data_IF_569251617460
#
_entry.id   IF_569251617460
#
_cell.length_a   1.000
_cell.length_b   1.000
_cell.length_c   1.000
_cell.angle_alpha   90.00
_cell.angle_beta   90.00
_cell.angle_gamma   90.00
#
_symmetry.space_group_name_H-M   'P 1'
#
loop_
_entity.id
_entity.type
_entity.pdbx_description
1 polymer ?
#
# COMPACT_ATOMS: atom_id res chain seq x y z
N UNK A 1 -3.40 4.70 -0.61
CA UNK A 1 -3.29 4.70 -1.91
C UNK A 1 -1.54 4.03 -1.70
N UNK A 2 -0.97 3.63 -3.29
CA UNK A 2 0.41 2.93 -3.77
C UNK A 2 1.21 2.59 -2.92
N UNK A 3 2.69 2.50 -3.36
CA UNK A 3 3.43 2.78 -2.79
C UNK A 3 4.06 3.79 -1.71
N UNK A 4 4.24 4.45 -0.45
CA UNK A 4 4.45 5.78 0.18
C UNK A 4 3.85 6.97 -0.52
N UNK A 5 3.01 6.51 -1.41
CA UNK A 5 2.36 8.42 -1.23
C UNK A 5 1.65 8.81 -0.09
N UNK A 6 1.17 7.89 0.63
CA UNK A 6 0.66 8.25 1.96
C UNK A 6 2.03 7.94 2.80
N UNK A 7 3.13 8.00 2.76
CA UNK A 7 4.25 8.04 3.96
C UNK A 7 4.16 8.54 5.52
N UNK A 8 5.30 8.84 6.02
CA UNK A 8 5.38 9.14 7.55
C UNK A 8 4.67 10.95 7.62
N UNK A 9 5.10 11.85 6.57
CA UNK A 9 4.89 12.95 6.76
C UNK A 9 3.09 13.42 6.39
N UNK A 10 2.69 12.62 5.32
CA UNK A 10 1.54 12.86 5.30
C UNK A 10 0.38 12.32 6.42
N UNK A 11 0.76 10.95 6.83
CA UNK A 11 0.22 10.60 8.57
C UNK A 11 0.69 11.27 9.27
N UNK A 12 1.62 11.69 9.72
CA UNK A 12 1.95 12.36 10.45
C UNK A 12 0.88 14.32 10.48
N UNK A 13 0.82 14.90 9.39
CA UNK A 13 0.47 16.03 9.13
C UNK A 13 -1.42 15.85 9.36
N UNK A 14 -2.03 14.56 8.97
CA UNK A 14 -3.27 14.60 9.11
C UNK A 14 -3.34 14.04 10.82
N UNK A 15 -2.49 13.04 11.26
CA UNK A 15 -2.60 12.73 12.71
C UNK A 15 -2.65 14.05 13.84
N UNK A 16 -2.03 14.71 13.55
CA UNK A 16 -1.78 16.66 13.99
C UNK A 16 -3.14 17.61 13.94
N UNK A 17 -3.96 16.85 12.92
CA UNK A 17 -5.00 17.86 12.41
C UNK A 17 -6.05 17.19 13.32
N UNK A 18 -6.12 15.93 14.51
CA UNK A 18 -6.96 15.13 15.02
C UNK A 18 -8.04 14.05 14.55
N UNK A 19 -7.18 13.70 13.21
CA UNK A 19 -7.86 12.57 12.61
C UNK A 19 -6.77 11.41 12.32
N UNK A 20 -7.24 10.01 11.67
CA UNK A 20 -6.62 9.35 11.62
C UNK A 20 -5.54 9.40 10.54
N UNK A 21 -4.32 9.62 10.86
CA UNK A 21 -3.22 9.77 9.69
C UNK A 21 -2.83 7.58 9.16
N UNK A 22 -2.58 7.64 7.86
CA UNK A 22 -2.38 6.37 7.57
C UNK A 22 -1.24 6.12 6.51
N UNK A 23 -0.57 5.27 7.17
CA UNK A 23 0.76 5.10 6.16
C UNK A 23 0.51 4.17 5.24
N UNK A 24 1.09 3.86 4.28
CA UNK A 24 0.98 2.93 3.27
C UNK A 24 1.93 1.91 3.55
N UNK A 25 1.54 0.76 4.27
CA UNK A 25 2.44 -0.54 4.35
C UNK A 25 3.13 -0.78 3.31
N UNK A 26 2.95 -0.50 2.04
CA UNK A 26 3.32 -1.25 0.85
C UNK A 26 4.81 -1.73 0.64
N UNK A 27 5.62 -2.08 0.52
CA UNK A 27 7.03 -2.01 0.10
C UNK A 27 7.95 -1.28 0.87
N UNK A 28 7.08 -1.44 2.01
CA UNK A 28 8.63 -0.27 3.30
C UNK A 28 10.26 -0.30 3.28
N UNK A 29 10.07 -2.03 3.02
CA UNK A 29 11.05 -2.36 3.42
C UNK A 29 12.32 -1.99 2.00
N UNK A 30 11.79 -2.06 0.86
CA UNK A 30 12.25 -1.52 -0.33
C UNK A 30 12.41 0.39 0.06
N UNK A 31 11.37 0.87 0.54
CA UNK A 31 11.72 2.48 0.58
C UNK A 31 12.50 2.71 1.84
N UNK A 32 12.60 1.83 2.54
CA UNK A 32 13.87 2.21 3.64
C UNK A 32 15.11 2.00 3.08
N UNK A 33 15.27 0.80 2.62
CA UNK A 33 16.40 0.69 1.93
C UNK A 33 16.81 1.47 0.59
N UNK A 34 16.63 2.18 0.12
CA UNK A 34 16.71 3.43 -1.12
C UNK A 34 16.20 4.44 -0.56
N UNK A 35 15.96 5.06 0.60
CA UNK A 35 16.11 6.14 1.19
C UNK A 35 17.42 6.17 1.73
N UNK A 36 17.76 5.35 2.60
CA UNK A 36 19.21 5.20 2.87
C UNK A 36 20.45 5.17 1.90
N UNK A 37 20.19 4.26 1.12
CA UNK A 37 21.06 4.35 -0.21
C UNK A 37 21.16 5.47 -0.73
N UNK A 38 20.19 6.75 -0.96
CA UNK A 38 20.14 8.02 -1.62
C UNK A 38 20.87 9.66 -0.31
N UNK A 39 20.81 8.50 0.75
CA UNK A 39 21.81 9.34 1.74
C UNK A 39 20.98 10.09 3.03
N UNK A 40 19.91 9.19 3.31
CA UNK A 40 19.15 9.41 4.29
C UNK A 40 18.97 11.26 4.23
N UNK A 41 18.09 11.98 3.17
CA UNK A 41 17.85 13.06 3.83
C UNK A 41 17.26 13.90 4.39
N UNK A 42 17.89 14.46 5.21
CA UNK A 42 17.13 15.13 6.41
C UNK A 42 17.51 14.31 8.03
N UNK A 43 18.20 13.02 8.05
CA UNK A 43 18.64 11.89 8.56
C UNK A 43 17.32 11.16 9.36
N UNK A 44 16.30 11.17 8.90
CA UNK A 44 14.84 10.52 9.35
C UNK A 44 14.91 8.78 9.67
N UNK A 45 15.63 8.37 8.77
CA UNK A 45 15.29 6.89 8.43
C UNK A 45 16.53 6.65 10.00
N UNK A 46 17.81 6.94 9.73
CA UNK A 46 18.64 6.54 10.75
C UNK A 46 18.11 7.20 11.72
N UNK A 47 17.30 8.04 12.19
CA UNK A 47 17.04 8.54 13.40
C UNK A 47 16.33 7.36 14.32
N UNK A 48 14.97 7.46 13.29
CA UNK A 48 14.42 6.15 13.37
C UNK A 48 14.72 5.22 13.83
N UNK A 49 15.83 4.35 13.04
CA UNK A 49 16.37 2.79 13.09
C UNK A 49 16.84 3.12 14.00
N UNK A 50 17.86 4.44 14.91
CA UNK A 50 18.52 4.66 16.46
C UNK A 50 17.11 4.06 17.95
N UNK A 51 15.85 4.40 16.80
CA UNK A 51 15.14 4.09 18.20
C UNK A 51 14.36 2.76 18.15
N UNK A 52 14.97 1.80 17.48
CA UNK A 52 14.63 0.31 17.33
C UNK A 52 15.35 -0.24 18.38
N UNK A 53 14.46 -0.95 19.28
CA UNK A 53 14.33 -2.07 20.03
C UNK A 53 16.05 -2.79 20.10
N UNK A 54 16.10 -3.45 19.26
CA UNK A 54 17.18 -4.19 18.72
C UNK A 54 18.27 -3.31 17.83
N UNK A 55 19.75 -3.06 18.32
CA UNK A 55 20.08 -1.80 17.72
C UNK A 55 21.04 -2.72 16.83
N UNK A 56 21.43 -4.15 16.80
CA UNK A 56 22.56 -4.47 16.07
C UNK A 56 21.23 -4.86 15.02
N UNK A 57 20.16 -5.07 14.90
CA UNK A 57 19.06 -5.40 13.17
C UNK A 57 19.09 -4.22 12.57
N UNK A 58 19.33 -2.88 13.71
CA UNK A 58 19.01 -1.77 12.56
C UNK A 58 20.33 -1.51 11.71
N UNK A 59 21.41 -1.43 12.67
CA UNK A 59 22.91 -1.66 12.42
C UNK A 59 23.35 -2.37 11.39
N UNK A 60 22.61 -3.73 10.98
CA UNK A 60 22.77 -4.51 9.87
C UNK A 60 22.27 -3.69 8.21
N UNK A 61 21.16 -2.79 8.64
CA UNK A 61 20.44 -2.62 7.30
C UNK A 61 20.85 -1.27 6.75
N UNK A 62 21.79 -0.05 7.90
CA UNK A 62 22.67 0.93 7.73
C UNK A 62 24.18 0.36 7.06
N UNK A 63 25.06 -0.69 7.49
CA UNK A 63 25.91 -1.07 6.90
C UNK A 63 25.76 -2.04 5.30
N UNK A 64 24.42 -2.33 5.47
CA UNK A 64 23.96 -2.73 3.95
C UNK A 64 23.39 -1.55 3.12
N UNK A 65 22.70 -0.54 4.03
CA UNK A 65 22.10 0.58 2.51
C UNK A 65 22.53 1.41 2.74
N UNK A 66 23.10 1.94 3.65
CA UNK A 66 23.63 3.94 4.24
C UNK A 66 24.49 4.21 3.43
N UNK A 67 24.15 5.32 2.66
CA UNK A 67 25.43 5.81 1.66
C UNK A 67 25.48 7.48 2.13
N UNK A 68 26.60 7.68 2.56
CA UNK A 68 26.58 9.15 3.31
C UNK A 68 26.74 10.20 2.16
N UNK A 69 27.15 9.92 1.09
CA UNK A 69 27.20 10.85 0.49
C UNK A 69 25.88 10.65 -0.72
N UNK A 70 24.76 9.57 -0.45
CA UNK A 70 23.80 9.33 -1.43
C UNK A 70 24.20 8.43 -2.21
N UNK A 71 23.41 8.62 -3.50
CA UNK A 71 23.63 7.57 -5.13
C UNK A 71 24.56 8.78 -5.72
N UNK A 72 24.89 10.15 -5.73
CA UNK A 72 25.31 11.36 -5.90
C UNK A 72 24.65 11.62 -7.39
N UNK A 73 24.99 12.42 -8.55
CA UNK A 73 24.75 12.62 -9.68
C UNK A 73 25.23 11.76 -10.34
N UNK A 74 25.96 10.42 -10.25
CA UNK A 74 26.71 9.74 -11.53
C UNK A 74 25.29 8.90 -12.09
N UNK A 75 25.26 8.74 -13.22
CA UNK A 75 24.22 7.77 -13.65
C UNK A 75 24.80 6.38 -13.69
N UNK A 76 25.82 5.64 -13.61
CA UNK A 76 26.12 4.88 -13.38
C UNK A 76 26.02 4.03 -11.98
N UNK A 77 25.61 4.69 -10.76
CA UNK A 77 25.08 4.42 -9.61
C UNK A 77 24.24 3.19 -9.16
N UNK A 78 24.99 2.29 -9.22
CA UNK A 78 23.84 1.04 -8.73
C UNK A 78 23.51 1.16 -7.78
N UNK A 79 22.06 0.79 -7.45
CA UNK A 79 21.49 1.03 -6.08
C UNK A 79 21.18 -0.52 -6.10
N UNK A 80 21.61 -1.01 -4.47
CA UNK A 80 21.85 -2.53 -4.01
C UNK A 80 20.18 -2.61 -4.16
N UNK A 81 20.14 -3.98 -4.69
CA UNK A 81 18.89 -4.98 -4.37
C UNK A 81 18.62 -4.98 -2.94
N UNK A 82 17.52 -5.36 -2.78
CA UNK A 82 16.98 -5.90 -1.30
C UNK A 82 16.86 -7.41 -1.68
N UNK A 83 16.41 -8.07 -0.21
CA UNK A 83 16.49 -9.50 -0.50
C UNK A 83 14.93 -9.85 -0.32
N UNK A 84 14.55 -10.65 -1.28
CA UNK A 84 12.62 -10.96 -1.17
C UNK A 84 12.35 -12.08 -0.26
N UNK A 85 10.85 -11.77 -0.03
CA UNK A 85 10.13 -12.67 0.24
C UNK A 85 10.22 -13.78 0.29
N UNK A 86 9.98 -14.90 0.41
CA UNK A 86 10.03 -16.17 0.29
C UNK A 86 9.12 -17.17 1.16
N UNK A 87 8.27 -18.06 0.34
CA UNK A 87 7.05 -18.84 1.80
C UNK A 87 7.99 -19.84 2.71
N UNK A 88 9.05 -20.29 2.11
CA UNK A 88 9.94 -21.05 3.11
C UNK A 88 10.74 -19.86 3.81
N UNK A 89 10.59 -18.97 4.20
CA UNK A 89 11.07 -17.97 5.13
C UNK A 89 12.24 -17.19 4.10
N UNK A 90 13.24 -16.46 5.16
CA UNK A 90 13.86 -15.82 4.84
C UNK A 90 14.62 -14.76 6.02
N UNK A 91 15.16 -14.78 6.90
CA UNK A 91 15.75 -13.67 8.05
C UNK A 91 16.24 -12.34 7.49
N UNK A 92 16.53 -12.32 6.88
CA UNK A 92 17.37 -10.97 6.10
C UNK A 92 16.44 -10.16 5.52
N UNK A 93 15.27 -10.46 4.61
CA UNK A 93 14.09 -10.03 4.35
C UNK A 93 13.09 -9.75 5.39
N UNK A 94 12.51 -10.60 6.16
CA UNK A 94 11.59 -10.39 7.15
C UNK A 94 11.90 -8.92 8.06
N UNK A 95 13.28 -9.08 8.48
CA UNK A 95 14.08 -7.97 9.09
C UNK A 95 13.75 -6.65 8.73
N UNK A 96 14.61 -6.67 7.40
CA UNK A 96 14.27 -5.27 6.61
C UNK A 96 12.99 -5.29 6.81
N UNK A 97 12.07 -6.35 6.21
CA UNK A 97 10.57 -5.61 6.08
C UNK A 97 9.88 -5.01 7.67
N UNK A 98 10.11 -5.81 9.16
CA UNK A 98 9.79 -5.23 10.33
C UNK A 98 10.40 -3.56 10.30
N UNK A 99 11.77 -3.39 9.93
CA UNK A 99 12.50 -2.52 10.10
C UNK A 99 11.67 -0.93 8.99
N UNK A 100 11.81 -1.70 8.08
CA UNK A 100 10.89 -0.22 7.09
C UNK A 100 9.58 0.25 7.56
N UNK A 101 8.83 -0.98 8.29
CA UNK A 101 7.39 -0.54 8.87
C UNK A 101 7.61 0.41 9.99
N UNK A 102 8.74 -0.40 10.83
CA UNK A 102 8.75 0.51 11.92
C UNK A 102 8.83 1.73 11.85
N UNK A 103 9.99 2.24 10.95
CA UNK A 103 10.69 3.53 10.63
C UNK A 103 9.82 4.26 9.74
N UNK A 104 8.78 3.97 9.23
CA UNK A 104 7.51 4.51 8.77
C UNK A 104 6.43 5.00 9.99
N UNK A 105 6.48 4.09 10.54
CA UNK A 105 5.29 4.15 11.91
C UNK A 105 6.12 5.34 13.18
N UNK A 106 7.00 4.79 13.50
CA UNK A 106 7.70 5.84 14.37
C UNK A 106 8.06 7.34 13.62
N UNK A 107 8.23 7.68 12.79
CA UNK A 107 8.38 8.66 12.19
C UNK A 107 6.82 9.70 11.96
N UNK A 108 5.87 8.74 12.01
CA UNK A 108 4.63 9.56 11.31
C UNK A 108 3.86 9.46 13.00
N UNK A 109 4.72 9.16 14.20
CA UNK A 109 3.83 9.22 15.10
C UNK A 109 4.95 10.09 16.59
N UNK A 110 6.16 10.38 15.66
CA UNK A 110 6.98 11.76 16.28
C UNK A 110 6.18 12.39 16.68
N UNK A 111 6.80 13.00 17.93
CA UNK A 111 6.07 14.60 18.63
C UNK A 111 4.31 15.02 18.49
N UNK A 112 3.70 13.95 18.66
CA UNK A 112 2.33 14.23 19.07
C UNK A 112 1.89 12.84 19.55
N UNK A 113 0.52 12.98 20.44
CA UNK A 113 -0.78 11.80 20.63
C UNK A 113 -1.72 11.65 19.81
N UNK A 114 -1.83 12.08 18.23
CA UNK A 114 -2.50 11.93 17.38
C UNK A 114 -2.37 10.18 16.70
N UNK A 115 -3.63 9.86 16.26
CA UNK A 115 -4.09 8.66 16.39
C UNK A 115 -3.38 8.11 14.75
N UNK A 116 -2.43 7.04 14.75
CA UNK A 116 -1.76 6.77 13.38
C UNK A 116 -2.02 5.35 12.84
N UNK A 117 -2.15 5.36 11.62
CA UNK A 117 -2.76 3.72 10.95
C UNK A 117 -1.45 3.24 10.40
N UNK A 118 -1.57 1.61 9.83
CA UNK A 118 -1.20 1.72 8.71
C UNK A 118 -2.03 0.64 7.43
N UNK A 119 -1.96 1.13 6.24
CA UNK A 119 -2.78 0.13 5.51
C UNK A 119 -1.92 -0.95 4.46
N UNK A 120 -2.10 -2.29 4.71
CA UNK A 120 -1.72 -3.48 4.02
C UNK A 120 -2.52 -3.61 2.76
N UNK A 121 -1.89 -4.77 2.11
CA UNK A 121 -2.58 -5.31 1.09
C UNK A 121 -2.53 -7.33 1.14
N UNK A 122 -3.82 -7.20 1.64
CA UNK A 122 -3.79 -9.26 1.22
C UNK A 122 -3.01 -9.70 0.46
N UNK A 123 -2.78 -9.23 -1.07
CA UNK A 123 -1.99 -9.98 -2.19
C UNK A 123 -0.29 -9.79 -1.59
N UNK A 124 -0.03 -9.42 -0.87
CA UNK A 124 1.54 -9.36 -0.26
C UNK A 124 1.28 -10.01 0.99
N UNK A 125 0.46 -11.37 0.97
CA UNK A 125 0.56 -12.31 2.22
C UNK A 125 2.00 -12.69 2.79
N UNK A 126 3.41 -13.13 2.25
CA UNK A 126 4.69 -12.89 2.54
C UNK A 126 5.13 -11.78 3.21
N UNK A 127 4.74 -10.35 3.48
CA UNK A 127 5.23 -9.25 3.95
C UNK A 127 4.09 -9.19 5.41
N UNK A 128 2.97 -9.61 5.31
CA UNK A 128 1.77 -9.08 6.11
C UNK A 128 2.43 -9.44 8.00
N UNK A 129 2.51 -10.47 8.21
CA UNK A 129 3.50 -10.73 9.80
C UNK A 129 4.43 -10.43 10.12
N UNK A 130 5.79 -9.86 9.44
CA UNK A 130 7.10 -8.98 9.60
C UNK A 130 6.60 -7.67 9.70
N UNK A 131 5.66 -7.32 8.63
CA UNK A 131 5.36 -5.69 8.77
C UNK A 131 4.22 -5.41 9.92
N UNK A 132 3.52 -5.57 9.83
CA UNK A 132 2.68 -5.64 11.18
C UNK A 132 3.61 -5.33 12.59
N UNK A 133 4.07 -6.86 12.72
CA UNK A 133 5.45 -6.73 13.55
C UNK A 133 5.97 -5.67 13.46
N UNK A 134 6.38 -4.83 13.01
CA UNK A 134 7.27 -3.90 12.69
C UNK A 134 6.71 -2.55 12.98
N UNK A 135 5.36 -2.47 12.49
CA UNK A 135 4.26 -0.88 12.71
C UNK A 135 4.20 -1.13 14.12
N UNK A 136 3.76 -2.71 14.75
CA UNK A 136 3.29 -2.71 16.52
C UNK A 136 4.66 -2.35 17.21
N UNK A 137 5.45 -2.47 17.20
CA UNK A 137 6.83 -1.84 17.71
C UNK A 137 7.06 -0.57 17.91
N UNK A 138 6.69 -0.16 16.60
CA UNK A 138 6.22 1.65 16.65
C UNK A 138 4.97 1.92 17.51
N UNK A 139 4.30 0.83 17.75
CA UNK A 139 3.19 1.68 18.53
C UNK A 139 1.87 2.13 17.36
N UNK A 140 1.91 1.62 16.62
CA UNK A 140 0.41 1.57 15.67
C UNK A 140 -0.84 1.96 15.99
N UNK A 141 -1.54 2.53 16.13
CA UNK A 141 -2.73 2.47 16.75
C UNK A 141 -3.31 1.52 15.85
N UNK A 142 -4.13 1.97 14.37
CA UNK A 142 -4.88 0.67 13.79
C UNK A 142 -3.85 0.00 12.01
N UNK A 143 -4.47 -1.12 11.95
CA UNK A 143 -4.01 -1.88 10.51
C UNK A 143 -5.55 -1.92 10.25
N UNK A 144 -5.19 -1.43 8.86
CA UNK A 144 -6.09 -1.56 7.37
C UNK A 144 -5.42 -2.32 7.01
N UNK A 145 -6.57 -3.33 6.30
CA UNK A 145 -6.22 -4.47 5.25
C UNK A 145 -7.37 -4.96 4.53
N UNK A 146 -7.06 -4.97 2.66
CA UNK A 146 -7.83 -5.00 1.70
C UNK A 146 -7.21 -6.03 0.67
N UNK A 147 -8.20 -5.60 -0.29
CA UNK A 147 -7.84 -6.19 -1.72
C UNK A 147 -8.29 -7.85 -1.37
N UNK A 148 -8.39 -8.75 -0.69
CA UNK A 148 -8.40 -9.91 -0.38
C UNK A 148 -9.50 -9.86 0.69
N UNK A 149 -9.78 -10.71 1.37
CA UNK A 149 -10.51 -11.66 2.67
C UNK A 149 -9.41 -11.65 3.55
N UNK A 150 -8.92 -10.51 4.59
CA UNK A 150 -8.26 -10.40 5.46
C UNK A 150 -8.81 -10.98 6.94
N UNK A 151 -9.43 -12.39 6.50
CA UNK A 151 -9.90 -12.82 8.05
C UNK A 151 -8.78 -13.78 9.11
N UNK A 152 -7.69 -13.38 8.75
CA UNK A 152 -6.62 -13.81 10.12
C UNK A 152 -5.96 -12.66 10.21
N UNK A 153 -6.08 -11.48 9.94
CA UNK A 153 -5.32 -10.61 10.39
C UNK A 153 -5.90 -10.09 12.23
N UNK A 154 -7.33 -10.56 12.55
CA UNK A 154 -7.36 -10.09 14.08
C UNK A 154 -6.73 -11.28 14.69
N UNK A 155 -6.67 -12.30 14.44
CA UNK A 155 -5.74 -13.00 15.31
C UNK A 155 -4.52 -13.05 15.34
N UNK A 156 -3.84 -12.15 14.05
CA UNK A 156 -2.45 -11.98 13.85
C UNK A 156 -2.26 -10.85 14.64
N UNK A 157 -2.64 -9.63 14.67
CA UNK A 157 -2.52 -8.80 15.34
C UNK A 157 -2.73 -9.05 16.60
N UNK A 158 -3.28 -10.04 17.47
CA UNK A 158 -3.03 -10.22 19.06
C UNK A 158 -1.88 -10.80 19.18
N UNK A 159 -1.37 -12.39 17.98
CA UNK A 159 -0.52 -13.23 18.24
C UNK A 159 1.29 -12.20 18.56
N UNK A 160 1.20 -11.29 17.66
CA UNK A 160 2.05 -10.47 17.33
C UNK A 160 2.26 -9.36 18.62
N UNK A 161 1.26 -8.73 19.13
CA UNK A 161 1.32 -7.83 20.33
C UNK A 161 1.73 -8.56 21.42
N UNK A 162 1.53 -10.18 21.65
CA UNK A 162 2.19 -10.73 23.07
C UNK A 162 3.23 -11.69 22.12
N UNK A 163 4.16 -10.80 21.16
CA UNK A 163 5.41 -11.12 20.47
C UNK A 163 5.10 -12.87 20.63
N UNK A 164 3.84 -14.01 20.10
CA UNK A 164 3.81 -15.30 19.80
C UNK A 164 4.00 -15.58 18.56
N UNK A 165 5.30 -16.57 18.46
CA UNK A 165 4.98 -17.03 17.04
C UNK A 165 3.96 -17.26 16.00
N UNK A 166 3.60 -16.73 14.85
CA UNK A 166 2.86 -16.28 14.01
C UNK A 166 3.10 -17.42 12.64
N UNK A 167 1.64 -18.43 12.23
CA UNK A 167 1.55 -18.91 11.19
C UNK A 167 0.51 -18.29 10.06
N UNK A 168 1.75 -17.80 8.59
CA UNK A 168 1.04 -17.38 7.76
C UNK A 168 0.60 -18.39 6.48
N UNK A 169 -0.50 -18.86 6.43
CA UNK A 169 -0.94 -19.87 5.20
C UNK A 169 -0.81 -19.19 3.54
N UNK A 170 0.08 -19.49 3.20
CA UNK A 170 0.16 -19.27 1.86
C UNK A 170 0.23 -20.18 0.80
N UNK A 171 -0.85 -19.86 -0.39
CA UNK A 171 -1.33 -20.29 -1.35
C UNK A 171 -0.21 -20.69 -2.23
N UNK A 172 -0.40 -21.93 -2.93
CA UNK A 172 0.20 -22.32 -4.00
C UNK A 172 0.06 -22.99 -4.97
N UNK A 173 -0.20 -22.20 -6.19
CA UNK A 173 -0.69 -22.50 -7.46
C UNK A 173 -0.37 -24.20 -7.78
N UNK A 174 -1.23 -25.15 -7.95
CA UNK A 174 -0.92 -26.55 -8.20
C UNK A 174 -0.75 -27.00 -7.12
N UNK A 175 -0.90 -26.64 -5.38
CA UNK A 175 -0.96 -27.44 -4.95
C UNK A 175 -2.46 -27.25 -3.63
N UNK A 176 -2.97 -28.01 -3.46
CA UNK A 176 -4.25 -28.41 -2.60
C UNK A 176 -3.81 -27.86 -1.06
N UNK A 177 -2.67 -27.97 -0.50
CA UNK A 177 -2.72 -27.32 0.41
C UNK A 177 -1.88 -26.50 0.73
N UNK A 178 -2.25 -25.18 1.33
CA UNK A 178 -1.15 -23.97 1.55
C UNK A 178 0.14 -24.86 2.23
N UNK A 179 1.24 -23.50 2.01
CA UNK A 179 2.31 -23.48 2.97
C UNK A 179 2.15 -22.95 4.18
N UNK A 180 2.69 -23.09 4.94
CA UNK A 180 2.54 -22.41 6.54
C UNK A 180 4.24 -21.90 6.39
N UNK A 181 3.36 -20.29 6.17
CA UNK A 181 5.16 -19.34 6.47
C UNK A 181 5.18 -19.17 7.80
N UNK A 182 5.96 -19.49 8.97
CA UNK A 182 6.26 -18.78 9.99
C UNK A 182 6.67 -17.91 10.22
N UNK A 183 6.40 -17.17 11.30
CA UNK A 183 7.33 -15.52 12.03
C UNK A 183 7.22 -15.75 13.20
N UNK A 184 8.64 -15.92 14.18
CA UNK A 184 8.34 -15.08 15.16
C UNK A 184 9.35 -14.14 15.55
N UNK A 185 8.28 -13.30 16.40
CA UNK A 185 8.53 -11.96 16.70
C UNK A 185 9.89 -12.29 17.89
N UNK A 186 9.45 -12.88 18.65
CA UNK A 186 10.63 -13.39 19.72
C UNK A 186 11.88 -13.86 19.47
N UNK A 187 11.85 -14.54 18.71
CA UNK A 187 13.41 -15.19 17.79
C UNK A 187 13.84 -14.00 17.24
N UNK A 188 12.75 -12.99 16.60
CA UNK A 188 14.02 -11.53 15.81
C UNK A 188 14.20 -11.47 16.90
N UNK A 189 13.88 -10.73 17.54
CA UNK A 189 14.50 -9.88 18.58
C UNK A 189 15.33 -10.57 19.46
N UNK A 190 15.87 -11.88 19.46
CA UNK A 190 16.35 -12.68 20.73
C UNK A 190 15.87 -12.35 22.05
N UNK A 191 14.77 -12.60 21.89
CA UNK A 191 14.23 -12.03 23.36
C UNK A 191 14.20 -10.64 23.83
N UNK A 192 14.79 -9.65 23.03
CA UNK A 192 14.68 -8.35 23.75
C UNK A 192 13.07 -7.90 22.98
N UNK A 193 12.22 -8.33 23.94
CA UNK A 193 10.45 -7.52 23.67
C UNK A 193 10.77 -5.98 24.29
N UNK A 194 10.65 -5.58 23.74
CA UNK A 194 10.30 -4.02 24.84
C UNK A 194 9.03 -3.79 25.48
N UNK A 195 8.51 -4.48 26.15
CA UNK A 195 7.96 -4.76 27.26
C UNK A 195 6.11 -4.63 26.53
N UNK A 196 5.03 -4.73 27.46
CA UNK A 196 3.98 -4.88 26.77
C UNK A 196 3.69 -3.94 25.33
N UNK A 197 3.22 -4.94 24.14
CA UNK A 197 3.05 -4.55 22.67
C UNK A 197 1.22 -4.00 23.06
N UNK A 198 1.19 -2.81 22.18
CA UNK A 198 -0.12 -2.51 22.17
C UNK A 198 -0.81 -3.86 20.91
N UNK A 199 -2.15 -3.70 21.18
CA UNK A 199 -2.86 -4.78 20.34
C UNK A 199 -3.28 -3.20 19.28
N UNK A 200 -3.08 -3.29 17.75
CA UNK A 200 -3.75 -2.43 17.31
C UNK A 200 -5.15 -2.37 16.32
N UNK A 201 -6.21 -1.49 16.58
CA UNK A 201 -7.57 -1.63 15.86
C UNK A 201 -7.33 -2.22 14.87
N UNK A 202 -7.63 -3.19 14.19
CA UNK A 202 -7.83 -3.72 13.03
C UNK A 202 -8.90 -3.69 12.06
N UNK A 203 -9.07 -3.18 11.05
CA UNK A 203 -9.98 -2.29 10.05
C UNK A 203 -9.89 -3.55 8.87
N UNK A 204 -11.30 -3.91 8.24
CA UNK A 204 -11.17 -4.76 7.17
C UNK A 204 -11.68 -3.80 5.71
N UNK A 205 -10.70 -3.80 4.71
CA UNK A 205 -11.39 -3.00 3.54
C UNK A 205 -11.95 -3.89 3.39
N UNK A 206 -13.47 -3.61 2.88
CA UNK A 206 -14.28 -4.62 2.19
C UNK A 206 -15.36 -3.82 0.68
N UNK A 207 -16.01 -3.81 -0.30
CA UNK A 207 -16.54 -3.51 -1.15
C UNK A 207 -18.03 -3.96 -0.54
N UNK A 208 -18.51 -4.94 0.44
CA UNK A 208 -19.80 -4.78 0.07
C UNK A 208 -20.18 -5.93 1.69
N UNK A 209 -21.09 -5.54 1.84
CA UNK A 209 -21.75 -6.16 3.68
C UNK A 209 -21.94 -7.52 3.57
N UNK A 210 -22.14 -8.24 2.55
CA UNK A 210 -21.85 -9.85 2.44
C UNK A 210 -20.27 -10.53 3.08
N UNK A 211 -19.42 -9.50 2.72
CA UNK A 211 -18.05 -10.10 3.11
C UNK A 211 -17.94 -9.77 5.02
N UNK A 212 -18.35 -8.20 4.38
CA UNK A 212 -18.44 -8.01 6.51
C UNK A 212 -18.91 -8.69 7.30
N UNK A 213 -20.58 -9.29 7.20
CA UNK A 213 -21.09 -10.47 7.59
C UNK A 213 -20.64 -11.46 7.81
N UNK A 214 -19.93 -12.06 6.82
CA UNK A 214 -18.96 -13.44 6.91
C UNK A 214 -17.57 -13.18 8.30
N UNK A 215 -17.41 -11.80 8.23
CA UNK A 215 -16.45 -11.96 8.47
C UNK A 215 -16.47 -11.62 10.28
N UNK A 216 -17.48 -10.84 10.14
CA UNK A 216 -18.35 -10.73 12.01
C UNK A 216 -18.95 -12.02 12.65
N UNK A 217 -19.20 -12.96 12.09
CA UNK A 217 -19.79 -14.12 12.84
C UNK A 217 -18.04 -14.88 13.46
N UNK A 218 -17.11 -14.41 13.24
CA UNK A 218 -16.18 -15.76 14.07
C UNK A 218 -15.50 -14.77 14.93
N UNK A 219 -15.45 -14.61 15.89
CA UNK A 219 -14.31 -13.97 16.93
C UNK A 219 -13.32 -14.00 16.30
N UNK A 220 -12.85 -15.47 15.79
CA UNK A 220 -10.92 -15.10 15.33
C UNK A 220 -10.87 -14.37 14.15
N UNK A 221 -11.78 -14.27 13.09
CA UNK A 221 -12.26 -13.24 12.16
C UNK A 221 -12.54 -12.12 12.54
N UNK A 222 -12.73 -11.76 13.17
CA UNK A 222 -14.00 -10.49 13.77
C UNK A 222 -13.09 -9.15 13.78
N UNK A 223 -12.62 -8.55 12.49
CA UNK A 223 -12.43 -7.27 12.79
C UNK A 223 -13.07 -6.17 13.51
N UNK A 224 -12.14 -4.68 14.14
CA UNK A 224 -12.81 -3.91 14.91
C UNK A 224 -13.61 -2.92 14.20
N UNK A 225 -13.57 -2.52 13.07
CA UNK A 225 -14.64 -2.28 12.11
C UNK A 225 -14.24 -2.54 10.96
N UNK A 226 -14.66 -1.52 9.83
CA UNK A 226 -14.64 -1.50 8.05
C UNK A 226 -14.64 -0.19 7.59
N UNK A 227 -14.08 -0.32 6.85
CA UNK A 227 -14.00 0.64 5.37
C UNK A 227 -14.49 -0.06 4.42
N UNK A 228 -15.58 0.67 4.02
CA UNK A 228 -16.54 0.12 2.95
C UNK A 228 -15.91 0.76 1.63
N UNK A 229 -15.38 0.08 0.68
CA UNK A 229 -14.34 1.02 -0.51
C UNK A 229 -15.27 0.75 -1.83
N UNK A 230 -15.42 1.63 -2.24
CA UNK A 230 -16.52 1.75 -3.54
C UNK A 230 -15.70 1.78 -4.68
N UNK A 231 -15.82 1.42 -6.09
CA UNK A 231 -15.39 1.68 -7.43
C UNK A 231 -14.53 2.93 -7.63
N UNK A 232 -14.78 3.86 -6.62
CA UNK A 232 -14.60 5.09 -6.93
C UNK A 232 -12.98 5.81 -6.60
N UNK A 233 -12.89 4.39 -5.70
CA UNK A 233 -11.42 4.92 -4.69
C UNK A 233 -10.21 4.19 -5.33
N UNK A 234 -8.91 5.30 -5.07
CA UNK A 234 -7.61 4.79 -5.84
C UNK A 234 -6.90 3.63 -5.86
N UNK A 235 -6.54 2.87 -6.45
CA UNK A 235 -5.05 1.83 -6.81
C UNK A 235 -6.06 0.57 -7.47
N UNK A 236 -5.71 -0.39 -6.16
CA UNK A 236 -6.74 -1.53 -6.58
C UNK A 236 -7.68 -1.76 -6.29
N UNK A 237 -8.96 -2.25 -7.44
CA UNK A 237 -10.49 -2.67 -7.18
C UNK A 237 -11.02 -3.62 -7.06
N UNK A 238 -12.13 -3.77 -6.05
CA UNK A 238 -12.87 -5.07 -6.50
C UNK A 238 -13.31 -5.29 -7.31
N UNK A 239 -13.51 -6.53 -8.11
CA UNK A 239 -14.01 -6.82 -9.66
C UNK A 239 -15.46 -6.44 -9.82
N UNK A 240 -16.10 -5.85 -10.59
CA UNK A 240 -17.87 -5.97 -10.49
C UNK A 240 -18.31 -7.33 -10.09
N UNK A 241 -19.80 -6.94 -9.30
CA UNK A 241 -20.15 -8.66 -9.25
C UNK A 241 -20.97 -9.27 -10.68
N UNK A 242 -20.38 -10.46 -10.54
CA UNK A 242 -20.74 -11.15 -11.75
C UNK A 242 -19.56 -11.24 -12.96
N UNK A 243 -20.32 -12.07 -13.89
CA UNK A 243 -18.92 -11.53 -15.47
C UNK A 243 -18.67 -10.41 -15.31
N UNK A 244 -17.25 -10.02 -15.41
CA UNK A 244 -16.77 -9.05 -16.21
C UNK A 244 -17.20 -8.32 -17.35
N UNK A 245 -18.04 -7.41 -17.29
CA UNK A 245 -18.22 -6.54 -18.76
C UNK A 245 -17.59 -5.24 -18.98
N UNK A 246 -17.03 -4.96 -19.90
CA UNK A 246 -16.42 -3.85 -20.05
C UNK A 246 -17.71 -3.20 -21.04
N UNK A 247 -17.16 -1.50 -20.80
CA UNK A 247 -17.77 -0.34 -22.01
C UNK A 247 -16.96 0.03 -23.21
N UNK A 248 -17.49 1.13 -23.53
CA UNK A 248 -16.83 1.27 -25.18
C UNK A 248 -15.07 1.82 -24.85
N UNK A 249 -14.74 2.24 -23.73
CA UNK A 249 -13.64 2.42 -23.13
C UNK A 249 -12.03 1.44 -22.93
N UNK A 250 -12.86 0.42 -22.51
CA UNK A 250 -12.56 -0.34 -21.92
C UNK A 250 -12.60 -1.17 -20.18
N UNK A 251 -13.40 -0.33 -19.79
CA UNK A 251 -13.33 0.32 -18.09
C UNK A 251 -14.09 -1.51 -17.55
N UNK A 252 -14.11 -1.43 -16.56
CA UNK A 252 -15.02 -2.45 -15.85
C UNK A 252 -16.40 -1.76 -15.67
N UNK A 253 -17.55 -2.19 -16.46
CA UNK A 253 -18.96 -1.84 -15.64
C UNK A 253 -19.36 -2.18 -14.03
N UNK A 254 -19.64 -1.34 -13.06
CA UNK A 254 -20.28 -1.75 -11.66
C UNK A 254 -21.56 -1.17 -12.54
N UNK A 255 -22.34 -2.48 -11.48
CA UNK A 255 -23.58 -2.31 -11.40
C UNK A 255 -24.25 -1.62 -9.84
N UNK A 256 -25.75 -1.87 -9.78
CA UNK A 256 -26.52 -1.25 -8.24
C UNK A 256 -25.97 -2.57 -7.33
N UNK A 257 -25.70 -3.91 -8.00
CA UNK A 257 -25.38 -4.35 -6.87
C UNK A 257 -23.68 -4.42 -6.23
N UNK A 258 -22.80 -3.50 -6.74
CA UNK A 258 -21.43 -3.48 -6.33
C UNK A 258 -21.86 -1.79 -5.37
N UNK A 259 -22.89 -1.23 -5.32
CA UNK A 259 -23.82 -0.09 -4.60
C UNK A 259 -23.98 -1.06 -3.14
N UNK A 260 -22.75 0.02 -1.89
CA UNK A 260 -22.75 -0.70 -0.35
C UNK A 260 -24.37 -0.80 0.28
N UNK A 261 -24.71 -1.67 0.88
CA UNK A 261 -26.66 -1.35 1.23
C UNK A 261 -25.67 -1.09 3.15
N UNK A 262 -25.53 0.19 3.38
CA UNK A 262 -25.34 0.83 4.41
C UNK A 262 -26.50 0.46 5.54
N UNK A 263 -27.61 0.41 5.30
CA UNK A 263 -28.48 0.01 6.47
C UNK A 263 -28.09 -1.53 7.17
N UNK A 264 -27.59 -2.42 5.91
CA UNK A 264 -26.72 -3.84 6.23
C UNK A 264 -25.27 -3.75 7.68
N UNK A 265 -24.96 -2.69 6.78
CA UNK A 265 -23.51 -2.31 7.80
C UNK A 265 -24.18 -1.98 9.05
N UNK A 266 -24.58 -1.05 9.36
CA UNK A 266 -25.30 -0.27 10.58
C UNK A 266 -25.61 -1.78 11.29
N UNK A 267 -26.95 -2.69 11.18
CA UNK A 267 -26.74 -3.60 11.61
C UNK A 267 -26.27 -4.54 11.86
N UNK A 268 -24.69 -4.33 11.64
CA UNK A 268 -23.47 -5.23 12.21
C UNK A 268 -23.01 -5.14 13.61
N UNK A 269 -23.43 -3.47 13.63
CA UNK A 269 -23.30 -3.11 15.46
C UNK A 269 -21.60 -2.94 15.33
N UNK A 270 -20.74 -2.94 14.20
CA UNK A 270 -19.08 -2.40 13.80
C UNK A 270 -18.89 -1.09 13.50
N UNK A 271 -17.98 -0.62 13.89
CA UNK A 271 -17.89 1.31 13.49
C UNK A 271 -17.60 0.90 11.82
N UNK A 272 -17.71 1.31 11.01
CA UNK A 272 -17.84 1.64 9.58
C UNK A 272 -17.63 2.93 9.09
N UNK A 273 -16.17 3.57 7.83
CA UNK A 273 -16.74 4.42 7.02
C UNK A 273 -16.47 3.90 5.77
N UNK A 274 -16.99 5.39 5.11
CA UNK A 274 -16.90 5.16 3.38
C UNK A 274 -15.87 5.54 2.76
N UNK A 275 -15.38 4.79 1.79
CA UNK A 275 -14.01 5.36 0.95
C UNK A 275 -14.35 4.89 -0.45
N UNK A 276 -13.58 6.01 -1.42
CA UNK A 276 -14.37 6.24 -2.74
C UNK A 276 -15.16 7.27 -3.20
N UNK A 277 -15.09 8.38 -3.63
CA UNK A 277 -15.89 9.46 -3.94
C UNK A 277 -16.36 10.42 -2.52
N UNK A 278 -15.60 10.04 -2.12
CA UNK A 278 -15.90 11.08 0.22
C UNK A 278 -15.11 12.35 -0.25
N UNK A 279 -14.54 12.67 -0.94
CA UNK A 279 -13.68 14.03 -0.86
C UNK A 279 -14.53 15.30 -0.86
N UNK A 280 -15.63 15.34 -0.12
CA UNK A 280 -16.48 16.44 0.38
C UNK A 280 -17.24 16.79 1.80
N UNK A 281 -17.66 17.92 1.96
CA UNK A 281 -18.09 18.12 3.65
C UNK A 281 -19.20 17.87 3.55
N UNK A 282 -20.42 17.98 2.24
CA UNK A 282 -21.06 16.67 2.08
C UNK A 282 -21.54 15.66 1.89
N UNK A 283 -20.54 14.79 1.72
CA UNK A 283 -20.06 13.48 1.52
C UNK A 283 -19.79 13.00 3.03
N UNK A 284 -19.14 13.74 3.52
CA UNK A 284 -18.65 13.31 5.08
C UNK A 284 -19.94 13.54 5.54
N UNK A 285 -21.06 14.63 5.48
CA UNK A 285 -22.24 14.83 6.13
C UNK A 285 -23.01 13.36 6.38
N UNK A 286 -22.92 13.21 4.40
CA UNK A 286 -24.11 11.87 3.99
C UNK A 286 -23.66 10.67 4.43
N UNK A 287 -22.39 10.28 4.81
CA UNK A 287 -22.02 8.82 5.52
C UNK A 287 -22.11 9.28 6.92
N UNK A 288 -21.81 10.22 7.75
CA UNK A 288 -22.42 10.53 9.09
C UNK A 288 -24.04 9.84 9.47
N UNK A 289 -24.51 10.79 8.14
CA UNK A 289 -26.01 10.87 8.42
C UNK A 289 -26.50 8.90 8.28
N UNK A 290 -25.98 8.62 7.50
CA UNK A 290 -26.13 6.87 6.90
C UNK A 290 -25.61 6.13 8.36
N UNK A 291 -24.86 6.30 9.41
CA UNK A 291 -24.74 5.65 10.64
C UNK A 291 -23.08 5.38 10.35
N UNK A 292 -22.17 5.96 9.08
CA UNK A 292 -20.56 5.83 9.13
C UNK A 292 -20.08 6.24 10.42
N UNK A 293 -19.09 5.86 11.34
CA UNK A 293 -18.09 7.04 11.56
C UNK A 293 -17.31 8.15 11.08
N UNK A 294 -17.09 7.93 9.78
CA UNK A 294 -16.42 8.84 9.01
C UNK A 294 -16.28 8.41 7.77
N UNK A 295 -15.65 9.22 6.82
CA UNK A 295 -15.04 8.53 5.59
C UNK A 295 -13.35 8.59 5.45
N UNK A 296 -13.15 7.80 4.52
CA UNK A 296 -11.64 7.64 4.10
C UNK A 296 -11.42 8.12 2.95
N UNK A 297 -10.67 9.35 3.16
CA UNK A 297 -10.18 9.57 1.48
C UNK A 297 -8.49 9.54 1.20
N UNK A 298 -8.38 9.24 -0.52
CA UNK A 298 -7.23 8.85 -0.61
C UNK A 298 -6.48 10.44 -1.40
N UNK A 299 -7.40 10.68 -2.86
CA UNK A 299 -7.01 11.42 -3.75
C UNK A 299 -6.53 12.52 -3.36
N UNK A 300 -7.47 13.18 -2.50
CA UNK A 300 -7.23 15.13 -2.08
C UNK A 300 -5.92 14.42 -1.21
N UNK A 301 -5.48 13.38 -0.19
CA UNK A 301 -4.13 13.99 0.32
C UNK A 301 -3.32 13.37 -0.32
N UNK A 302 -3.02 12.90 -1.40
CA UNK A 302 -2.20 12.01 -2.41
C UNK A 302 -1.87 13.18 -3.51
N UNK A 303 -2.33 14.17 -3.33
CA UNK A 303 -1.68 15.42 -4.12
C UNK A 303 -1.73 16.81 -3.12
N UNK A 304 -1.23 16.60 -1.82
CA UNK A 304 -1.08 17.73 -1.16
C UNK A 304 0.47 17.34 -0.86
N UNK A 305 1.28 18.45 -0.56
CA UNK A 305 2.44 18.86 -0.46
C UNK A 305 3.49 17.92 0.10
N UNK A 306 2.79 17.29 1.37
CA UNK A 306 3.35 16.32 2.01
C UNK A 306 3.02 14.73 1.88
N UNK A 307 2.73 14.58 0.49
CA UNK A 307 2.31 13.15 -0.16
C UNK A 307 4.04 13.07 -0.60
N UNK A 308 4.00 11.83 -0.59
CA UNK A 308 5.51 11.04 -1.03
C UNK A 308 5.30 10.61 -2.55
N UNK A 309 4.51 11.25 -3.48
CA UNK A 309 4.32 11.82 -5.01
C UNK A 309 5.99 12.56 -5.32
N UNK A 310 6.87 12.27 -6.28
CA UNK A 310 7.53 12.98 -6.69
C UNK A 310 6.93 14.71 -7.32
N UNK A 311 7.19 15.52 -6.75
CA UNK A 311 6.66 17.02 -7.02
C UNK A 311 6.32 17.28 -8.41
N UNK A 312 7.25 16.90 -9.51
CA UNK A 312 7.05 17.21 -11.03
C UNK A 312 5.55 16.34 -11.24
N UNK A 313 5.01 14.98 -11.10
CA UNK A 313 4.34 14.44 -10.91
C UNK A 313 2.68 14.82 -10.27
N UNK A 314 3.20 15.43 -9.36
CA UNK A 314 1.80 16.19 -8.75
C UNK A 314 1.57 17.25 -9.43
N UNK A 315 2.75 18.42 -9.40
CA UNK A 315 2.60 19.20 -10.05
C UNK A 315 1.50 19.37 -12.00
N UNK A 316 1.98 17.92 -12.04
CA UNK A 316 1.40 17.43 -13.68
C UNK A 316 -0.42 16.95 -13.29
N UNK A 317 -0.20 16.46 -12.38
CA UNK A 317 -1.58 16.08 -12.40
C UNK A 317 -2.90 17.16 -11.71
N UNK A 318 -2.22 18.01 -10.94
CA UNK A 318 -2.75 19.46 -11.09
C UNK A 318 -3.37 20.53 -11.81
N UNK A 319 -2.25 20.24 -12.84
CA UNK A 319 -2.43 21.19 -14.20
C UNK A 319 -3.35 20.74 -15.61
N UNK A 320 -3.33 19.30 -15.28
CA UNK A 320 -4.22 18.36 -16.27
C UNK A 320 -5.60 18.39 -15.36
N UNK A 321 -5.88 18.47 -14.38
CA UNK A 321 -7.12 18.33 -14.07
C UNK A 321 -7.64 19.55 -13.53
N UNK A 322 -6.86 20.69 -13.45
CA UNK A 322 -7.65 22.00 -13.78
C UNK A 322 -7.68 22.55 -15.37
N UNK A 323 -7.03 22.21 -16.00
CA UNK A 323 -7.11 21.93 -17.28
C UNK A 323 -8.44 21.00 -17.98
N UNK A 324 -8.91 19.93 -16.89
CA UNK A 324 -10.06 19.35 -17.98
C UNK A 324 -9.35 17.96 -18.55
N UNK A 325 -7.78 17.54 -18.66
CA UNK A 325 -8.00 17.25 -19.51
C UNK A 325 -6.94 15.88 -18.50
N UNK A 326 -6.88 15.85 -17.58
CA UNK A 326 -6.46 14.53 -16.44
C UNK A 326 -7.50 13.54 -16.40
N UNK A 327 -6.99 12.25 -17.30
CA UNK A 327 -8.07 10.56 -17.60
C UNK A 327 -7.50 9.40 -16.57
N UNK A 328 -8.44 9.16 -15.43
CA UNK A 328 -7.99 8.40 -14.79
C UNK A 328 -8.56 6.78 -15.32
N UNK A 329 -8.17 5.82 -15.46
CA UNK A 329 -8.46 4.53 -16.03
C UNK A 329 -8.77 3.53 -15.04
N UNK A 330 -9.88 2.96 -14.85
CA UNK A 330 -9.61 1.71 -13.81
C UNK A 330 -9.36 0.03 -15.42
N UNK A 331 -8.19 0.08 -15.14
CA UNK A 331 -7.94 -0.85 -15.89
C UNK A 331 -7.74 -2.63 -15.85
N UNK A 332 -8.77 -3.21 -16.13
CA UNK A 332 -8.43 -5.11 -15.99
C UNK A 332 -7.64 -5.44 -15.94
N UNK A 333 -6.46 -5.31 -17.01
CA UNK A 333 -5.58 -6.33 -17.15
C UNK A 333 -4.23 -5.63 -16.06
N UNK A 334 -3.77 -4.21 -16.00
CA UNK A 334 -2.90 -3.94 -15.57
C UNK A 334 -2.29 -4.43 -14.37
N UNK A 335 -3.12 -4.80 -13.40
CA UNK A 335 -2.52 -5.48 -11.66
C UNK A 335 -1.96 -6.87 -12.17
N UNK A 336 -0.83 -7.29 -11.56
CA UNK A 336 -0.97 -8.49 -12.00
C UNK A 336 -1.56 -9.62 -11.31
N UNK A 337 -2.08 -8.98 -10.20
CA UNK A 337 -3.05 -9.75 -9.07
C UNK A 337 -4.46 -10.52 -9.48
N UNK A 338 -4.89 -10.08 -10.81
CA UNK A 338 -6.37 -9.93 -11.20
C UNK A 338 -7.35 -9.17 -10.66
N UNK A 339 -6.74 -7.87 -10.41
CA UNK A 339 -7.99 -7.46 -9.76
C UNK A 339 -7.78 -5.65 -10.73
N UNK A 340 -8.73 -5.29 -11.61
CA UNK A 340 -8.68 -4.09 -11.78
C UNK A 340 -7.86 -3.05 -11.14
N UNK A 341 -7.35 -2.12 -12.10
CA UNK A 341 -6.04 -1.43 -11.11
C UNK A 341 -6.59 0.15 -11.49
N UNK A 342 -6.50 1.45 -10.84
CA UNK A 342 -6.59 2.57 -11.84
C UNK A 342 -5.08 3.47 -11.65
N UNK A 343 -5.50 3.64 -12.88
CA UNK A 343 -3.91 4.43 -13.74
C UNK A 343 -4.56 5.96 -14.16
N UNK A 344 -3.77 6.43 -13.46
CA UNK A 344 -3.72 8.04 -14.64
C UNK A 344 -2.66 8.07 -15.88
N UNK A 345 -3.42 8.82 -16.56
CA UNK A 345 -2.77 8.52 -17.84
C UNK A 345 -1.96 9.94 -18.15
N UNK A 346 -0.69 9.84 -17.86
CA UNK A 346 0.28 10.99 -18.14
C UNK A 346 1.34 10.93 -18.73
N UNK A 347 1.80 11.30 -19.56
CA UNK A 347 3.06 11.32 -20.52
C UNK A 347 4.29 11.10 -19.80
N UNK A 348 5.35 9.75 -20.19
CA UNK A 348 6.49 9.90 -19.21
C UNK A 348 6.30 8.34 -18.42
N UNK A 349 5.12 8.03 -18.07
CA UNK A 349 4.62 6.74 -17.30
C UNK A 349 4.21 5.74 -17.96
N UNK A 350 4.53 4.50 -16.97
CA UNK A 350 3.66 3.40 -18.30
C UNK A 350 2.24 3.48 -18.26
N UNK A 351 1.80 4.45 -18.04
CA UNK A 351 0.23 4.65 -18.78
C UNK A 351 0.91 4.72 -20.15
N UNK A 352 2.08 5.89 -20.47
CA UNK A 352 2.16 6.18 -22.05
C UNK A 352 2.15 4.49 -22.81
N UNK A 353 1.70 4.01 -23.82
CA UNK A 353 1.82 2.86 -24.59
C UNK A 353 3.39 2.97 -25.07
N UNK A 354 4.17 3.98 -25.60
CA UNK A 354 5.53 4.24 -25.87
C UNK A 354 6.45 3.74 -25.02
N UNK A 355 6.18 4.58 -23.65
CA UNK A 355 7.12 4.29 -22.60
C UNK A 355 6.77 2.73 -22.29
N UNK A 356 5.50 2.15 -21.98
CA UNK A 356 5.01 1.07 -21.65
C UNK A 356 6.08 -0.43 -22.59
N UNK A 357 5.53 0.24 -24.44
CA UNK A 357 6.50 -0.72 -24.77
C UNK A 357 8.22 -0.70 -25.30
N UNK A 358 8.84 0.35 -24.60
CA UNK A 358 10.40 0.53 -24.70
C UNK A 358 10.87 0.13 -23.21
N UNK A 359 9.79 0.28 -22.31
CA UNK A 359 10.25 -0.86 -20.83
C UNK A 359 10.11 -2.18 -21.11
N UNK A 360 11.61 -2.71 -20.86
CA UNK A 360 12.33 -4.30 -20.62
C UNK A 360 11.72 -4.70 -19.66
N UNK A 361 10.93 -5.43 -19.54
CA UNK A 361 10.23 -6.37 -18.49
C UNK A 361 11.73 -6.68 -17.48
N UNK A 362 11.53 -6.99 -15.92
CA UNK A 362 12.14 -7.35 -14.86
C UNK A 362 11.34 -7.34 -13.50
N UNK A 363 11.15 -8.55 -12.97
CA UNK A 363 10.70 -8.69 -11.58
C UNK A 363 12.55 -9.12 -11.01
N UNK A 364 12.72 -7.53 -10.39
CA UNK A 364 13.65 -7.76 -9.29
C UNK A 364 13.13 -7.37 -7.68
N UNK A 365 11.80 -6.85 -7.37
CA UNK A 365 11.10 -6.74 -6.38
C UNK A 365 10.55 -7.84 -5.74
N UNK A 366 9.76 -8.43 -7.00
CA UNK A 366 8.87 -9.69 -6.17
C UNK A 366 7.84 -9.35 -5.41
N UNK A 367 7.20 -8.41 -4.82
CA UNK A 367 6.02 -8.52 -4.05
C UNK A 367 4.50 -9.04 -4.30
N UNK A 368 4.11 -8.93 -5.65
CA UNK A 368 3.29 -9.75 -6.49
C UNK A 368 3.56 -11.25 -7.20
N UNK A 369 4.21 -12.05 -6.57
CA UNK A 369 4.68 -13.00 -7.25
C UNK A 369 3.81 -14.21 -6.47
N UNK A 370 2.95 -14.87 -7.50
CA UNK A 370 2.45 -16.34 -6.41
C UNK A 370 3.26 -17.25 -6.66
N UNK A 371 3.51 -18.31 -5.57
CA UNK A 371 3.96 -19.41 -5.61
C UNK A 371 3.31 -20.45 -6.27
N UNK A 372 4.35 -21.14 -6.96
CA UNK A 372 4.03 -22.23 -7.52
C UNK A 372 4.67 -23.38 -7.92
N UNK A 373 4.05 -24.81 -8.16
CA UNK A 373 4.74 -26.27 -7.87
C UNK A 373 5.55 -26.09 -9.03
N UNK A 374 7.08 -26.29 -9.10
CA UNK A 374 7.90 -25.82 -10.45
C UNK A 374 8.27 -27.36 -10.55
N UNK A 375 9.20 -27.96 -11.89
CA UNK A 375 9.76 -29.48 -11.74
C UNK A 375 11.01 -29.52 -10.75
N UNK A 376 11.67 -28.47 -10.46
CA UNK A 376 12.72 -28.76 -9.21
C UNK A 376 12.38 -28.26 -7.56
N UNK A 377 10.93 -28.22 -7.96
CA UNK A 377 10.39 -27.38 -6.42
C UNK A 377 9.65 -25.83 -6.81
N UNK A 378 9.81 -25.28 -5.33
CA UNK A 378 9.03 -23.87 -5.80
C UNK A 378 9.53 -22.91 -6.46
N UNK A 379 8.45 -22.05 -7.70
CA UNK A 379 9.09 -21.26 -8.43
C UNK A 379 7.88 -19.94 -8.03
N UNK A 380 8.51 -18.57 -8.23
CA UNK A 380 7.56 -17.83 -8.01
C UNK A 380 7.56 -17.04 -9.18
N UNK A 381 6.33 -16.81 -9.92
CA UNK A 381 5.48 -15.94 -10.94
C UNK A 381 5.38 -14.66 -10.82
N UNK A 382 5.54 -14.11 -11.75
CA UNK A 382 4.50 -12.32 -11.71
C UNK A 382 3.84 -12.79 -13.04
N UNK A 383 2.92 -12.25 -13.68
CA UNK A 383 2.56 -11.89 -15.16
C UNK A 383 2.80 -10.43 -15.81
N UNK A 384 3.57 -9.63 -14.67
CA UNK A 384 4.18 -8.67 -15.04
C UNK A 384 5.87 -8.86 -15.31
N UNK A 385 6.64 -9.96 -15.12
CA UNK A 385 7.96 -10.42 -15.13
C UNK A 385 8.12 -10.96 -16.96
N UNK A 386 9.47 -10.68 -16.69
CA UNK A 386 9.66 -11.19 -18.70
C UNK A 386 8.65 -12.32 -19.03
N UNK A 387 8.44 -12.03 -19.93
CA UNK A 387 7.55 -13.28 -20.58
C UNK A 387 7.80 -14.59 -20.44
N UNK A 388 9.44 -14.41 -21.40
CA UNK A 388 10.00 -16.00 -21.74
C UNK A 388 10.03 -16.45 -19.74
N UNK A 389 10.41 -15.60 -18.74
CA UNK A 389 10.66 -16.17 -17.58
C UNK A 389 9.32 -17.17 -17.07
N UNK A 390 8.14 -15.84 -17.19
CA UNK A 390 6.78 -16.16 -16.88
C UNK A 390 6.33 -17.81 -17.54
N UNK A 391 6.89 -17.78 -18.78
CA UNK A 391 6.38 -19.35 -19.35
C UNK A 391 7.54 -20.30 -18.80
N UNK A 392 8.87 -19.97 -18.53
CA UNK A 392 9.54 -21.37 -18.40
C UNK A 392 9.66 -21.77 -16.79
N UNK A 393 8.48 -20.60 -15.78
CA UNK A 393 8.31 -21.11 -14.80
C UNK A 393 6.66 -22.39 -14.81
N UNK A 394 6.27 -22.06 -15.86
CA UNK A 394 4.91 -22.90 -15.90
C UNK A 394 4.06 -21.79 -16.14
N UNK A 395 4.01 -20.85 -16.19
CA UNK A 395 2.85 -19.92 -16.83
C UNK A 395 2.41 -19.88 -17.79
N UNK A 396 0.85 -19.49 -18.35
CA UNK A 396 0.40 -19.27 -19.49
C UNK A 396 0.96 -17.65 -19.86
N UNK A 397 1.48 -17.62 -21.17
CA UNK A 397 1.96 -16.26 -22.34
C UNK A 397 0.67 -15.37 -22.34
N UNK A 398 -0.54 -15.93 -22.56
CA UNK A 398 -1.60 -15.29 -22.45
C UNK A 398 -2.36 -14.15 -20.95
N UNK A 399 -1.59 -14.87 -19.86
CA UNK A 399 -2.11 -14.19 -18.57
C UNK A 399 -1.10 -12.85 -18.81
N UNK A 400 0.11 -12.47 -19.42
CA UNK A 400 0.95 -11.76 -19.71
C UNK A 400 0.73 -10.51 -20.15
N UNK A 401 -0.31 -10.25 -21.41
CA UNK A 401 -1.03 -8.98 -21.84
C UNK A 401 -1.57 -8.29 -20.95
N UNK A 402 -1.19 -6.81 -21.46
CA UNK A 402 -1.37 -5.97 -20.97
C UNK A 402 -0.88 -5.29 -19.18
N UNK A 403 -0.10 -6.45 -18.77
CA UNK A 403 0.12 -6.78 -17.49
C UNK A 403 1.76 -5.53 -17.29
N UNK A 404 1.13 -4.65 -16.12
CA UNK A 404 1.93 -3.77 -15.94
C UNK A 404 3.17 -4.01 -14.83
N UNK A 405 4.02 -3.46 -14.02
CA UNK A 405 5.04 -3.89 -13.05
C UNK A 405 4.59 -2.91 -12.32
N UNK A 406 3.41 -3.16 -11.26
CA UNK A 406 3.40 -2.13 -9.84
C UNK A 406 4.35 -1.74 -8.83
N UNK A 407 5.21 -3.01 -8.85
CA UNK A 407 6.09 -2.60 -7.60
C UNK A 407 7.08 -1.83 -8.01
N UNK A 408 8.09 -1.84 -9.20
CA UNK A 408 8.78 -0.71 -9.75
C UNK A 408 8.17 0.71 -9.98
N UNK A 409 7.18 0.39 -10.72
CA UNK A 409 6.20 1.91 -11.36
C UNK A 409 5.69 2.53 -10.43
N UNK A 410 5.17 1.92 -9.07
CA UNK A 410 4.95 2.84 -7.21
C UNK A 410 6.07 3.37 -6.94
N UNK A 411 7.06 2.44 -6.78
CA UNK A 411 8.22 3.45 -6.23
C UNK A 411 8.78 4.06 -7.17
N UNK A 412 8.89 4.33 -8.44
CA UNK A 412 9.23 5.42 -9.35
C UNK A 412 8.26 6.41 -9.02
N UNK A 413 6.88 6.47 -8.82
CA UNK A 413 6.27 7.58 -8.54
C UNK A 413 6.42 8.39 -7.50
N UNK A 414 7.34 8.05 -6.45
CA UNK A 414 7.95 7.86 -5.36
C UNK A 414 9.20 8.54 -4.89
N UNK A 415 9.65 9.40 -6.27
CA UNK A 415 10.91 9.33 -6.54
C UNK A 415 11.79 8.23 -6.17
N UNK A 416 11.77 7.16 -5.86
CA UNK A 416 12.62 6.21 -5.39
C UNK A 416 12.53 4.76 -6.36
N UNK A 417 12.91 5.25 -7.98
CA UNK A 417 12.62 4.54 -9.24
C UNK A 417 14.37 3.63 -9.05
N UNK A 418 14.36 2.71 -9.58
CA UNK A 418 15.40 1.54 -9.30
C UNK A 418 16.66 2.50 -10.50
N UNK A 419 17.73 3.01 -10.38
CA UNK A 419 18.46 3.61 -10.91
C UNK A 419 19.18 1.82 -11.73
N UNK A 420 19.67 1.78 -13.46
CA UNK A 420 20.44 0.71 -13.97
C UNK A 420 21.11 1.35 -14.51
N UNK A 421 22.18 0.29 -14.92
CA UNK A 421 23.23 0.73 -15.73
C UNK A 421 23.05 1.38 -17.40
N UNK A 422 23.51 2.54 -17.83
CA UNK A 422 23.28 3.65 -18.72
C UNK A 422 22.09 4.15 -18.61
N UNK A 423 22.35 4.66 -17.25
CA UNK A 423 21.50 6.11 -16.72
C UNK A 423 19.82 5.71 -16.53
N UNK A 424 19.42 4.23 -16.98
CA UNK A 424 18.25 4.32 -17.01
C UNK A 424 17.75 4.05 -15.95
N UNK A 425 16.27 4.79 -15.89
CA UNK A 425 15.57 4.61 -14.46
C UNK A 425 14.16 4.16 -14.77
N UNK A 426 13.72 3.25 -13.87
CA UNK A 426 12.57 2.72 -14.07
C UNK A 426 10.76 3.40 -14.36
N UNK A 427 10.32 3.87 -15.42
CA UNK A 427 9.59 5.15 -15.66
C UNK A 427 7.94 4.41 -13.92
N UNK A 428 7.69 6.19 -13.69
CA UNK A 428 6.61 5.94 -12.30
C UNK A 428 5.21 4.96 -13.41
N UNK A 429 4.31 4.45 -12.13
CA UNK A 429 2.92 4.66 -12.26
C UNK A 429 2.09 5.00 -11.56
N UNK A 430 1.41 5.96 -11.66
CA UNK A 430 0.71 6.72 -11.05
C UNK A 430 -0.45 6.32 -10.89
N UNK A 431 -1.06 5.96 -9.37
CA UNK A 431 -2.17 6.10 -9.05
C UNK A 431 -3.17 6.94 -8.55
N UNK A 432 -4.78 7.16 -8.99
CA UNK A 432 -5.82 8.26 -8.01
C UNK A 432 -6.77 7.48 -7.94
N UNK A 433 -7.62 7.90 -7.52
CA UNK A 433 -9.53 7.94 -7.68
C UNK A 433 -9.60 8.87 -8.74
N UNK A 434 -11.01 8.15 -9.31
CA UNK A 434 -11.82 8.58 -10.08
C UNK A 434 -12.26 10.00 -10.04
N UNK A 435 -12.66 10.23 -8.83
CA UNK A 435 -13.73 11.60 -7.85
C UNK A 435 -12.06 12.38 -7.82
N UNK A 436 -12.55 13.66 -8.65
CA UNK A 436 -11.33 14.59 -8.26
C UNK A 436 -12.17 16.16 -8.34
N UNK A 437 -13.41 16.12 -7.96
CA UNK A 437 -14.63 16.88 -7.38
C UNK A 437 -13.90 17.83 -6.54
N UNK A 438 -13.03 18.03 -5.75
CA UNK A 438 -11.95 18.72 -4.81
C UNK A 438 -11.47 19.46 -5.32
N UNK A 439 -11.09 19.37 -6.11
CA UNK A 439 -9.63 20.06 -6.96
C UNK A 439 -10.01 21.87 -7.15
N UNK A 440 -11.28 21.84 -7.73
CA UNK A 440 -12.13 23.31 -8.23
C UNK A 440 -11.81 24.19 -6.49
N UNK A 441 -12.09 23.48 -5.76
CA UNK A 441 -11.91 24.15 -3.88
C UNK A 441 -10.67 24.06 -3.01
N UNK A 442 -10.10 23.26 -3.18
CA UNK A 442 -8.63 22.97 -2.82
C UNK A 442 -7.40 23.35 -3.60
N UNK A 443 -7.68 23.15 -4.73
CA UNK A 443 -6.60 23.77 -5.80
C UNK A 443 -7.33 24.73 -6.69
N UNK A 444 -7.45 25.90 -6.84
CA UNK A 444 -8.69 26.29 -7.67
C UNK A 444 -7.92 26.59 -9.10
N UNK A 445 -6.34 26.83 -8.97
CA UNK A 445 -5.49 27.19 -9.62
C UNK A 445 -4.43 26.66 -10.53
N UNK A 446 -4.41 25.22 -9.65
CA UNK A 446 -3.44 24.21 -10.06
C UNK A 446 -2.51 24.69 -8.67
N UNK A 447 -2.96 25.39 -7.48
CA UNK A 447 -2.04 25.47 -6.67
C UNK A 447 -1.64 24.83 -5.99
N UNK A 448 -0.59 24.33 -5.03
CA UNK A 448 -0.19 23.24 -4.22
C UNK A 448 -1.13 23.58 -2.63
N UNK A 449 -1.70 22.67 -1.92
CA UNK A 449 -2.26 22.61 -0.73
C UNK A 449 -1.37 21.32 -0.10
N UNK A 450 -1.96 21.49 1.32
CA UNK A 450 -1.52 20.57 2.86
C UNK A 450 -2.38 19.95 3.16
N UNK A 451 -2.32 18.72 3.65
CA UNK A 451 -3.39 17.79 4.42
C UNK A 451 -3.78 18.35 5.08
N UNK A 452 -3.70 19.20 5.86
CA UNK A 452 -4.35 20.33 7.33
C UNK A 452 -5.49 20.88 6.28
N UNK A 453 -5.37 21.53 4.80
CA UNK A 453 -5.82 22.30 4.51
C UNK A 453 -7.36 21.04 3.67
N UNK A 454 -6.72 19.94 3.58
CA UNK A 454 -8.28 18.98 3.21
C UNK A 454 -8.44 19.07 4.73
N UNK A 455 -8.09 18.44 5.21
CA UNK A 455 -8.64 18.21 6.99
C UNK A 455 -9.56 19.78 7.11
N UNK A 456 -9.21 20.39 7.67
CA UNK A 456 -10.29 21.60 7.77
C UNK A 456 -11.05 22.03 6.81
N UNK A 457 -11.11 21.74 5.57
CA UNK A 457 -12.31 21.63 4.38
C UNK A 457 -13.34 20.41 4.78
N UNK A 458 -12.80 19.51 5.09
CA UNK A 458 -13.61 18.62 5.20
C UNK A 458 -14.49 18.24 6.43
N UNK A 459 -13.77 18.75 7.45
CA UNK A 459 -14.26 18.79 9.00
C UNK A 459 -14.07 20.25 9.33
N UNK A 460 -15.09 21.05 8.83
CA UNK A 460 -15.13 22.80 9.48
C UNK A 460 -15.31 22.39 11.44
N UNK A 461 -14.06 22.58 12.05
CA UNK A 461 -14.38 22.55 14.00
C UNK A 461 -13.31 21.19 14.43
N UNK A 462 -12.79 20.44 13.51
CA UNK A 462 -11.85 19.26 14.08
C UNK A 462 -10.67 20.12 14.79
N UNK A 463 -10.35 20.47 15.96
CA UNK A 463 -8.98 20.35 16.49
C UNK A 463 -9.34 20.27 18.03
#
# INVERSE_FOLDING_TARGET
>A
MGVGVSGWRLARAVSREGQLGVVSGTALDVVLARVLQSGDPGGHARRALAAFPLPELAQTALDCYFRPDGLGEDPGARMRTTPRLRAAGGAPAEVLTVLGNFAEVWLAKEGHDGVVGVNYLEKIRLATAPAMFGAILAGVDHVLVGAGVPGQIPALADRLARCEPCVTRIAVEGDERPLDHVFDPAALLAGHVPGALRRPEVLAIVSLPVLAAYLARDGATRPDGFVIETSGAGGHSAPPRGPMRLDGAGEPLYGPRDDPDLARMVALGLPFWLAGGQASPEAVAAARAAGAAGVQVGSAFALCEESGIARALREELLDRAHAGTLTVRTDPAASPTGFPFKVAQLPGTVSDPGVAAARRRVCDLGFLRTPARGPRGLVYRCPAEPVAAYVRKGGDEAETRGRLCLCNGLLATIGLAQRRPGGRAEPPLVTIGKDLSFLPRLSPDASPYTAADVVRWLAPGAR
#
